data_IF_019900874519
#
_entry.id   IF_019900874519
#
_cell.length_a   1.000
_cell.length_b   1.000
_cell.length_c   1.000
_cell.angle_alpha   90.00
_cell.angle_beta   90.00
_cell.angle_gamma   90.00
#
_symmetry.space_group_name_H-M   'P 1'
#
loop_
_entity.id
_entity.type
_entity.pdbx_description
1 polymer ?
#
# COMPACT_ATOMS: atom_id res chain seq x y z
N UNK A 1 26.94 34.22 80.19
CA UNK A 1 26.18 35.07 79.59
C UNK A 1 25.52 34.69 78.45
N UNK A 2 24.43 33.94 79.01
CA UNK A 2 23.68 32.94 77.58
C UNK A 2 22.36 33.32 77.27
N UNK A 3 21.59 32.46 76.07
CA UNK A 3 20.42 33.12 75.39
C UNK A 3 19.88 34.63 74.97
N UNK A 4 19.89 34.60 73.86
CA UNK A 4 19.12 34.23 72.87
C UNK A 4 19.09 34.02 71.50
N UNK A 5 19.15 33.50 70.31
CA UNK A 5 17.78 32.09 70.40
C UNK A 5 18.12 32.26 68.66
N UNK A 6 17.92 30.71 68.50
CA UNK A 6 18.09 30.41 66.93
C UNK A 6 16.85 30.86 66.07
N UNK A 7 16.92 30.92 64.46
CA UNK A 7 15.57 30.46 64.09
C UNK A 7 16.07 28.75 63.85
N UNK A 8 15.27 28.38 64.97
CA UNK A 8 15.08 26.85 64.73
C UNK A 8 14.14 26.63 63.85
N UNK A 9 13.04 27.56 63.92
CA UNK A 9 11.91 27.73 63.56
C UNK A 9 12.36 27.74 61.86
N UNK A 10 13.40 28.04 61.02
CA UNK A 10 13.45 27.93 59.87
C UNK A 10 13.95 26.61 59.31
N UNK A 11 15.07 25.89 59.59
CA UNK A 11 15.22 24.64 59.55
C UNK A 11 14.36 23.54 59.58
N UNK A 12 13.18 23.69 60.91
CA UNK A 12 11.96 22.78 61.30
C UNK A 12 10.56 23.08 60.07
N UNK A 13 10.58 24.54 59.57
CA UNK A 13 9.88 24.49 58.55
C UNK A 13 10.58 23.75 56.94
N UNK A 14 11.56 23.75 56.73
CA UNK A 14 12.12 23.20 55.63
C UNK A 14 12.07 21.92 55.48
N UNK A 15 12.03 21.20 56.72
CA UNK A 15 11.71 20.16 57.09
C UNK A 15 10.80 19.28 57.05
N UNK A 16 10.08 20.28 57.90
CA UNK A 16 8.07 19.82 57.90
C UNK A 16 7.59 19.89 56.56
N UNK A 17 7.97 20.50 55.48
CA UNK A 17 7.27 21.14 54.15
C UNK A 17 8.37 19.66 53.51
N UNK A 18 9.36 19.41 52.93
CA UNK A 18 9.80 18.18 52.88
C UNK A 18 9.11 16.63 53.02
N UNK A 19 8.80 16.83 54.93
CA UNK A 19 8.08 15.24 54.98
C UNK A 19 6.92 15.32 54.55
N UNK A 20 6.15 16.77 54.47
CA UNK A 20 4.77 16.42 54.38
C UNK A 20 4.74 16.16 52.58
N UNK A 21 5.66 17.03 52.03
CA UNK A 21 6.02 16.81 50.69
C UNK A 21 5.96 15.09 49.97
N UNK A 22 6.50 14.46 50.56
CA UNK A 22 7.04 12.96 50.64
C UNK A 22 5.72 12.29 51.12
N UNK A 23 5.00 12.29 51.76
CA UNK A 23 3.86 11.97 52.73
C UNK A 23 2.72 12.42 51.42
N UNK A 24 2.45 14.00 50.85
CA UNK A 24 1.42 13.57 49.92
C UNK A 24 2.37 13.10 48.35
N UNK A 25 3.17 12.62 48.32
CA UNK A 25 3.52 11.81 46.86
C UNK A 25 3.29 10.18 47.16
N UNK A 26 3.36 9.73 48.80
CA UNK A 26 3.33 8.88 49.23
C UNK A 26 1.64 8.31 49.19
N UNK A 27 1.07 9.36 49.58
CA UNK A 27 -0.91 9.52 49.14
C UNK A 27 -0.82 9.48 47.99
N UNK A 28 -0.32 10.34 47.10
CA UNK A 28 -0.65 10.28 45.48
C UNK A 28 -0.25 8.53 45.03
N UNK A 29 0.79 8.07 45.70
CA UNK A 29 1.42 6.83 44.73
C UNK A 29 -0.18 5.59 45.44
N UNK A 30 -0.18 5.74 46.94
CA UNK A 30 -1.18 4.83 47.57
C UNK A 30 -2.78 4.77 46.94
N UNK A 31 -2.99 6.52 46.40
CA UNK A 31 -4.44 6.43 45.70
C UNK A 31 -3.77 6.02 44.22
N UNK A 32 -3.17 6.26 43.79
CA UNK A 32 -2.88 5.26 42.18
C UNK A 32 -2.23 4.11 42.74
N UNK A 33 -2.43 2.74 43.58
CA UNK A 33 -2.27 1.63 44.13
C UNK A 33 -3.46 1.09 44.48
N UNK A 34 -5.24 1.69 44.40
CA UNK A 34 -6.30 1.19 44.81
C UNK A 34 -7.28 2.06 44.18
N UNK A 35 -6.81 1.93 42.91
CA UNK A 35 -7.73 1.96 41.95
C UNK A 35 -8.51 0.52 41.83
N UNK A 36 -10.02 -0.03 42.22
CA UNK A 36 -10.06 -1.01 41.84
C UNK A 36 -10.42 -1.58 40.44
N UNK A 37 -9.16 -3.09 40.35
CA UNK A 37 -8.96 -3.78 38.83
C UNK A 37 -10.80 -3.56 38.65
N UNK A 38 -11.21 -2.76 38.15
CA UNK A 38 -12.34 -3.59 36.70
C UNK A 38 -11.67 -4.08 35.61
N UNK A 39 -12.01 -5.20 36.00
CA UNK A 39 -11.72 -5.90 35.11
C UNK A 39 -12.62 -5.51 33.34
N UNK A 40 -12.07 -4.02 33.15
CA UNK A 40 -12.45 -3.91 31.70
C UNK A 40 -12.05 -4.73 30.69
N UNK A 41 -12.73 -6.74 30.80
CA UNK A 41 -12.97 -7.12 29.40
C UNK A 41 -13.42 -6.56 28.19
N UNK A 42 -12.95 -5.17 27.53
CA UNK A 42 -13.42 -5.02 26.00
C UNK A 42 -12.50 -5.83 25.56
N UNK A 43 -13.04 -7.34 25.70
CA UNK A 43 -12.63 -8.15 24.53
C UNK A 43 -12.27 -7.40 23.03
N UNK A 44 -11.21 -7.44 22.84
CA UNK A 44 -11.28 -6.58 21.19
C UNK A 44 -12.18 -8.14 20.59
N UNK A 45 -13.00 -7.40 19.66
CA UNK A 45 -13.70 -7.79 18.29
C UNK A 45 -12.28 -8.55 17.26
N UNK A 46 -12.95 -9.59 17.16
CA UNK A 46 -12.22 -10.81 16.47
C UNK A 46 -11.88 -10.27 15.29
N UNK A 47 -10.80 -9.72 14.11
CA UNK A 47 -11.05 -9.34 13.02
C UNK A 47 -9.77 -9.93 12.14
N UNK A 48 -10.29 -10.37 10.77
CA UNK A 48 -9.45 -11.09 10.11
C UNK A 48 -8.12 -9.70 9.40
N UNK A 49 -7.09 -10.20 9.80
CA UNK A 49 -5.73 -9.41 9.46
C UNK A 49 -4.73 -10.35 8.21
N UNK A 50 -4.71 -9.59 7.43
CA UNK A 50 -3.58 -10.20 5.93
C UNK A 50 -2.14 -9.89 6.54
N UNK A 51 -1.44 -10.47 6.75
CA UNK A 51 0.43 -10.23 7.03
C UNK A 51 1.00 -10.55 5.93
N UNK A 52 2.27 -10.31 5.12
CA UNK A 52 3.48 -10.77 4.65
C UNK A 52 4.43 -11.57 5.49
N UNK A 53 4.98 -13.08 4.86
CA UNK A 53 5.84 -13.66 5.56
C UNK A 53 6.47 -13.75 4.25
N UNK A 54 7.68 -13.30 4.43
CA UNK A 54 9.09 -12.86 3.66
C UNK A 54 10.35 -13.64 4.20
N UNK A 55 11.51 -13.94 2.65
CA UNK A 55 12.70 -15.02 3.28
C UNK A 55 12.48 -16.51 3.70
N UNK A 56 11.21 -16.69 2.48
CA UNK A 56 10.56 -17.84 2.37
C UNK A 56 11.74 -18.78 1.84
N UNK A 57 12.21 -20.08 1.78
CA UNK A 57 13.39 -20.74 0.85
C UNK A 57 12.33 -21.02 -0.08
N UNK A 58 12.70 -20.90 -1.70
CA UNK A 58 12.13 -21.02 -2.94
C UNK A 58 11.73 -22.12 -3.25
N UNK A 59 11.75 -23.08 -2.74
CA UNK A 59 11.52 -24.90 -2.97
C UNK A 59 10.12 -24.51 -2.13
N UNK A 60 9.82 -24.10 -0.73
CA UNK A 60 9.05 -24.22 -0.01
C UNK A 60 7.31 -24.52 -0.62
N UNK A 61 6.88 -25.31 -0.72
CA UNK A 61 5.23 -25.90 -0.87
C UNK A 61 4.48 -25.19 -0.33
N UNK A 62 2.96 -24.48 -0.89
CA UNK A 62 1.99 -24.11 0.21
C UNK A 62 1.75 -25.12 1.35
N UNK A 63 1.70 -26.39 0.58
CA UNK A 63 0.88 -27.67 1.42
C UNK A 63 1.94 -28.00 2.46
N UNK A 64 3.23 -27.49 2.67
CA UNK A 64 4.25 -27.51 3.78
C UNK A 64 3.92 -26.45 4.25
N UNK A 65 4.16 -24.84 4.04
CA UNK A 65 4.66 -23.54 4.79
C UNK A 65 2.86 -23.32 5.87
N UNK A 66 1.96 -23.63 5.37
CA UNK A 66 0.60 -23.20 5.74
C UNK A 66 0.10 -24.45 7.07
N UNK A 67 0.37 -25.89 7.04
CA UNK A 67 0.62 -26.71 8.57
C UNK A 67 1.82 -26.07 9.48
N UNK A 68 3.07 -25.90 8.56
CA UNK A 68 4.43 -25.83 9.41
C UNK A 68 4.03 -24.00 10.31
N UNK A 69 2.91 -23.21 9.30
CA UNK A 69 3.18 -21.46 10.66
C UNK A 69 1.71 -21.89 11.16
N UNK A 70 0.79 -22.79 11.60
CA UNK A 70 -0.30 -23.27 12.00
C UNK A 70 0.34 -23.96 13.25
N UNK A 71 1.10 -25.24 13.04
CA UNK A 71 1.54 -25.68 14.55
C UNK A 71 2.96 -25.19 15.34
N UNK A 72 3.03 -24.00 14.85
CA UNK A 72 3.74 -22.87 15.87
C UNK A 72 3.05 -22.38 16.85
N UNK A 73 1.85 -22.26 17.31
CA UNK A 73 0.93 -21.87 18.29
C UNK A 73 0.71 -23.13 19.39
N UNK A 74 1.08 -24.44 18.83
CA UNK A 74 0.49 -25.57 19.60
C UNK A 74 0.85 -25.65 21.53
N UNK A 75 2.59 -25.19 21.42
CA UNK A 75 2.90 -24.98 22.96
C UNK A 75 3.02 -23.81 23.44
N UNK A 76 2.09 -22.59 23.08
CA UNK A 76 1.62 -21.38 23.00
C UNK A 76 0.10 -21.07 23.96
N UNK A 77 -0.04 -19.85 24.43
CA UNK A 77 -1.20 -19.20 24.53
C UNK A 77 -2.53 -19.66 23.96
N UNK A 78 -3.60 -19.87 24.93
CA UNK A 78 -4.63 -20.44 24.48
C UNK A 78 -5.17 -19.40 23.12
N UNK A 79 -5.03 -17.92 23.21
CA UNK A 79 -5.45 -17.06 21.93
C UNK A 79 -4.21 -17.25 21.08
N UNK A 80 -3.04 -17.24 20.87
CA UNK A 80 -2.18 -17.36 20.42
C UNK A 80 -2.76 -18.75 19.23
N UNK A 81 -2.93 -19.90 19.74
CA UNK A 81 -3.02 -21.15 19.46
C UNK A 81 -4.69 -20.86 18.54
N UNK A 82 -5.82 -20.14 19.12
CA UNK A 82 -7.05 -20.16 18.17
C UNK A 82 -6.31 -19.21 17.21
N UNK A 83 -5.77 -18.10 17.28
CA UNK A 83 -5.26 -17.53 16.27
C UNK A 83 -4.66 -18.14 15.33
N UNK A 84 -3.49 -18.93 15.37
CA UNK A 84 -3.33 -19.62 14.24
C UNK A 84 -3.62 -20.65 13.76
N UNK A 85 -4.80 -21.41 14.64
CA UNK A 85 -5.73 -22.38 13.91
C UNK A 85 -6.49 -21.89 12.55
N UNK A 86 -6.60 -20.70 12.54
CA UNK A 86 -7.07 -19.67 11.65
C UNK A 86 -6.44 -19.34 10.61
N UNK A 87 -5.44 -19.41 10.64
CA UNK A 87 -3.95 -19.13 9.52
C UNK A 87 -4.38 -19.43 7.98
N UNK A 88 -4.18 -19.27 7.25
CA UNK A 88 -4.35 -19.70 5.67
C UNK A 88 -3.29 -18.90 4.91
N UNK A 89 -3.03 -19.78 4.04
CA UNK A 89 -1.72 -19.23 3.63
C UNK A 89 -2.52 -18.80 1.97
N UNK A 90 -2.86 -17.32 1.38
CA UNK A 90 -3.50 -16.76 -0.01
C UNK A 90 -2.61 -16.92 -1.03
N UNK A 91 -1.89 -16.87 -1.08
CA UNK A 91 -0.18 -16.81 -2.34
C UNK A 91 0.75 -17.40 -1.77
N UNK A 92 1.59 -17.64 -2.25
CA UNK A 92 3.15 -17.55 -2.22
C UNK A 92 3.68 -17.70 -3.53
N UNK A 93 4.36 -16.57 -4.13
CA UNK A 93 5.18 -16.48 -5.11
C UNK A 93 7.05 -16.49 -4.96
N UNK A 94 7.37 -16.56 -5.73
CA UNK A 94 8.94 -16.24 -6.09
C UNK A 94 8.91 -14.58 -5.98
N UNK A 95 10.66 -14.77 -4.64
CA UNK A 95 10.69 -12.83 -4.55
C UNK A 95 12.07 -12.85 -5.20
N UNK A 96 12.87 -14.03 -5.26
CA UNK A 96 14.16 -14.08 -5.84
C UNK A 96 14.51 -15.16 -6.62
N UNK A 97 16.20 -15.48 -6.80
CA UNK A 97 16.58 -17.07 -7.48
C UNK A 97 16.22 -17.87 -6.09
N UNK A 98 16.62 -17.50 -4.92
CA UNK A 98 16.33 -18.33 -3.63
C UNK A 98 15.26 -18.31 -2.50
N UNK A 99 14.56 -17.02 -2.64
CA UNK A 99 13.44 -16.85 -1.70
C UNK A 99 12.07 -16.74 -2.35
N UNK A 100 11.06 -17.28 -2.00
CA UNK A 100 9.68 -16.69 -2.37
C UNK A 100 8.65 -15.75 -0.57
N UNK A 101 7.98 -15.43 -1.21
CA UNK A 101 6.78 -14.66 -0.69
C UNK A 101 5.49 -15.00 -0.39
N UNK A 102 4.75 -14.98 0.89
CA UNK A 102 3.68 -15.25 1.26
C UNK A 102 2.18 -14.38 1.35
N UNK A 103 1.49 -14.26 1.48
CA UNK A 103 0.42 -13.45 1.91
C UNK A 103 -0.30 -14.40 2.85
N UNK A 104 -0.07 -14.61 4.37
CA UNK A 104 -1.48 -15.10 4.84
C UNK A 104 -2.59 -14.09 5.64
N UNK A 105 -3.92 -15.01 5.98
CA UNK A 105 -4.52 -14.34 6.41
C UNK A 105 -4.95 -15.26 8.04
N UNK A 106 -5.17 -14.19 8.53
CA UNK A 106 -5.34 -15.05 10.07
C UNK A 106 -6.45 -13.83 10.95
N UNK A 107 -7.50 -14.62 11.74
CA UNK A 107 -8.41 -14.24 12.46
C UNK A 107 -8.02 -13.82 13.75
N UNK A 108 -8.48 -12.89 14.36
CA UNK A 108 -7.37 -12.80 15.47
C UNK A 108 -7.98 -11.11 16.42
N UNK A 109 -7.92 -11.55 17.87
CA UNK A 109 -8.23 -10.35 18.74
C UNK A 109 -7.24 -9.54 19.02
N UNK A 110 -5.86 -10.15 19.09
CA UNK A 110 -4.69 -9.32 19.50
C UNK A 110 -4.51 -8.25 18.50
N UNK A 111 -3.65 -7.42 18.67
CA UNK A 111 -2.83 -6.24 18.46
C UNK A 111 -2.09 -6.53 17.17
N UNK A 112 -2.06 -5.68 16.49
CA UNK A 112 -1.13 -5.78 15.30
C UNK A 112 0.26 -6.13 15.40
N UNK A 113 0.66 -5.50 16.35
CA UNK A 113 2.02 -5.25 16.83
C UNK A 113 2.10 -6.55 17.88
N UNK A 114 1.43 -6.67 18.31
CA UNK A 114 1.08 -7.90 19.50
C UNK A 114 1.25 -9.37 18.61
N UNK A 115 0.81 -9.40 17.80
CA UNK A 115 0.62 -10.40 16.82
C UNK A 115 1.60 -10.65 15.92
N UNK A 116 2.38 -9.81 16.05
CA UNK A 116 3.78 -9.98 14.82
C UNK A 116 4.67 -9.99 15.63
N UNK A 117 4.83 -9.59 16.71
CA UNK A 117 6.21 -9.83 17.90
C UNK A 117 5.99 -11.48 18.30
N UNK A 118 5.22 -11.69 18.38
CA UNK A 118 4.29 -13.43 19.01
C UNK A 118 4.89 -13.69 17.73
N UNK A 119 4.22 -13.52 16.80
CA UNK A 119 4.75 -14.59 15.55
C UNK A 119 5.88 -14.10 15.16
N UNK A 120 6.68 -13.30 15.19
CA UNK A 120 8.10 -12.99 14.97
C UNK A 120 9.21 -14.20 15.93
N UNK A 121 8.82 -14.42 17.00
CA UNK A 121 9.20 -14.72 17.97
C UNK A 121 9.11 -16.50 17.77
N UNK A 122 7.91 -16.76 17.50
CA UNK A 122 7.93 -18.14 17.25
C UNK A 122 8.84 -18.65 15.90
N UNK A 123 8.58 -17.78 15.05
CA UNK A 123 9.47 -18.25 13.70
C UNK A 123 10.85 -18.70 14.02
N UNK A 124 11.31 -17.55 14.84
CA UNK A 124 12.73 -17.48 14.99
C UNK A 124 13.25 -18.18 16.36
N UNK A 125 12.12 -19.13 17.07
CA UNK A 125 12.37 -19.99 18.18
C UNK A 125 12.12 -21.72 17.39
N UNK A 126 11.65 -21.29 16.49
CA UNK A 126 11.48 -22.77 15.59
C UNK A 126 12.64 -22.76 14.43
N UNK A 127 13.60 -21.66 14.75
CA UNK A 127 14.86 -21.90 13.31
C UNK A 127 14.38 -20.93 12.39
N UNK A 128 12.94 -21.07 11.76
CA UNK A 128 12.85 -20.12 10.31
C UNK A 128 13.50 -18.55 10.96
N UNK A 129 13.81 -18.64 9.37
CA UNK A 129 14.57 -17.05 9.13
C UNK A 129 13.39 -16.17 8.33
N UNK A 130 11.90 -16.74 8.85
CA UNK A 130 11.23 -15.70 8.17
C UNK A 130 10.75 -14.20 8.52
N UNK A 131 10.43 -12.81 7.91
CA UNK A 131 10.29 -11.67 8.09
C UNK A 131 8.65 -11.71 8.28
N UNK A 132 7.85 -11.46 9.35
CA UNK A 132 6.86 -11.08 9.37
C UNK A 132 6.80 -9.76 9.37
N UNK A 133 5.44 -9.03 8.09
CA UNK A 133 5.15 -7.70 8.43
C UNK A 133 3.59 -7.38 8.15
N UNK A 134 2.82 -6.32 8.42
CA UNK A 134 1.70 -6.01 8.22
C UNK A 134 1.31 -4.71 7.26
N UNK A 135 2.52 -4.29 6.92
CA UNK A 135 2.41 -3.00 6.02
C UNK A 135 2.37 -2.94 4.73
N UNK A 136 3.09 -3.94 4.64
CA UNK A 136 3.12 -4.72 3.22
C UNK A 136 4.56 -3.45 2.02
N UNK A 137 5.39 -2.52 2.80
CA UNK A 137 6.23 -1.58 2.23
C UNK A 137 7.28 -2.25 1.43
N UNK A 138 7.60 -2.11 0.29
CA UNK A 138 8.13 -2.11 -0.98
C UNK A 138 7.69 -3.34 -1.88
N UNK A 139 8.22 -3.93 -2.78
CA UNK A 139 7.78 -5.04 -3.99
C UNK A 139 6.65 -6.51 -3.06
N UNK A 140 5.84 -6.88 -3.03
CA UNK A 140 5.39 -8.02 -2.55
C UNK A 140 4.61 -8.49 -3.73
N UNK A 141 5.78 -9.46 -4.53
CA UNK A 141 4.81 -10.55 -5.39
C UNK A 141 3.55 -11.38 -4.68
N UNK A 142 2.26 -10.75 -5.71
CA UNK A 142 1.57 -11.66 -5.13
C UNK A 142 0.63 -12.89 -5.79
N UNK A 143 1.02 -12.85 -7.23
CA UNK A 143 0.99 -14.30 -7.88
C UNK A 143 2.36 -14.48 -8.54
N UNK A 144 2.90 -15.75 -9.27
CA UNK A 144 3.80 -16.44 -10.56
C UNK A 144 3.19 -17.45 -10.66
N UNK A 145 2.84 -17.94 -11.76
CA UNK A 145 2.65 -19.78 -11.79
C UNK A 145 3.77 -20.26 -11.78
N UNK A 146 3.81 -21.29 -10.81
CA UNK A 146 5.69 -21.73 -10.44
C UNK A 146 5.37 -23.08 -11.52
N UNK A 147 4.66 -23.61 -12.24
CA UNK A 147 4.37 -24.53 -13.38
C UNK A 147 5.80 -24.09 -14.29
N UNK A 148 6.49 -25.90 -14.22
CA UNK A 148 7.12 -25.58 -15.13
C UNK A 148 7.16 -25.60 -16.93
N UNK A 149 5.75 -25.60 -16.51
CA UNK A 149 5.30 -25.65 -18.30
C UNK A 149 4.43 -24.50 -18.73
N UNK A 150 4.25 -23.41 -17.75
CA UNK A 150 3.85 -21.94 -17.76
C UNK A 150 4.77 -20.76 -18.27
N UNK A 151 5.28 -19.96 -19.38
CA UNK A 151 6.22 -18.54 -19.15
C UNK A 151 5.00 -17.54 -18.69
N UNK A 152 5.37 -17.13 -17.34
CA UNK A 152 5.02 -15.42 -17.50
C UNK A 152 5.88 -14.46 -18.45
N UNK A 153 4.86 -13.87 -19.35
CA UNK A 153 5.09 -13.30 -20.30
C UNK A 153 4.64 -11.75 -20.34
N UNK A 154 3.72 -11.42 -18.73
CA UNK A 154 3.91 -9.94 -18.45
C UNK A 154 4.03 -9.79 -16.75
N UNK A 155 4.29 -8.62 -16.43
CA UNK A 155 4.45 -8.00 -15.25
C UNK A 155 2.97 -7.48 -15.16
N UNK A 156 2.10 -7.13 -13.76
CA UNK A 156 1.50 -6.69 -13.53
C UNK A 156 2.00 -5.89 -12.44
N UNK A 157 1.74 -4.48 -12.00
CA UNK A 157 2.11 -3.76 -10.82
C UNK A 157 1.28 -3.02 -10.50
N UNK A 158 1.04 -3.35 -9.11
CA UNK A 158 0.04 -2.32 -8.65
C UNK A 158 0.19 -1.83 -7.35
N UNK A 159 0.28 0.19 -7.32
CA UNK A 159 1.10 0.92 -6.82
C UNK A 159 -0.61 2.00 -5.85
N UNK A 160 -0.94 1.52 -4.79
CA UNK A 160 -1.78 2.40 -3.84
C UNK A 160 -1.98 3.57 -3.46
N UNK A 161 -2.74 4.61 -2.97
CA UNK A 161 -2.97 5.91 -3.40
C UNK A 161 -2.12 6.64 -1.70
N UNK A 162 -2.35 7.71 -2.09
CA UNK A 162 -2.16 8.62 -0.43
C UNK A 162 -2.30 7.56 1.10
N UNK A 163 -1.78 7.89 2.09
CA UNK A 163 -2.04 7.36 3.35
C UNK A 163 -2.95 6.34 3.67
N UNK A 164 -2.57 4.86 2.67
CA UNK A 164 -3.64 4.05 2.33
C UNK A 164 -2.51 2.57 2.23
N UNK A 165 -3.48 1.41 3.11
CA UNK A 165 -2.50 0.54 3.45
C UNK A 165 -2.74 -0.19 2.10
N UNK A 166 -1.59 -0.41 1.69
CA UNK A 166 -0.57 -0.92 0.52
C UNK A 166 -1.93 -2.26 -0.14
N UNK A 167 -2.19 -3.34 0.65
CA UNK A 167 -2.91 -4.90 0.37
C UNK A 167 -4.47 -4.38 0.35
N UNK A 168 -4.68 -3.74 1.64
CA UNK A 168 -5.65 -3.43 1.90
C UNK A 168 -6.41 -2.17 1.03
N UNK A 169 -5.71 -1.53 0.08
CA UNK A 169 -6.63 -0.60 -0.68
C UNK A 169 -7.69 -1.55 -1.95
N UNK A 170 -6.80 -2.73 -2.19
CA UNK A 170 -7.26 -3.46 -2.87
C UNK A 170 -8.34 -4.88 -2.45
N UNK A 171 -8.51 -4.73 -1.38
CA UNK A 171 -9.18 -5.86 -0.87
C UNK A 171 -10.93 -5.76 -1.30
N UNK A 172 -11.59 -6.37 -1.11
CA UNK A 172 -13.32 -6.08 -1.23
C UNK A 172 -14.10 -5.73 0.04
N UNK A 173 -14.81 -4.94 -0.17
CA UNK A 173 -15.63 -4.48 0.96
C UNK A 173 -16.49 -5.54 2.04
N UNK A 174 -15.73 -5.87 3.20
CA UNK A 174 -16.10 -7.00 3.82
C UNK A 174 -15.85 -8.05 3.95
N UNK A 175 -14.99 -8.64 2.94
CA UNK A 175 -14.39 -9.96 3.08
C UNK A 175 -12.74 -9.69 2.80
N UNK A 176 -12.05 -10.47 2.63
CA UNK A 176 -10.32 -10.81 2.86
C UNK A 176 -9.79 -10.96 1.44
N UNK A 177 -10.93 -11.36 0.32
CA UNK A 177 -10.57 -11.28 -1.07
C UNK A 177 -9.78 -9.95 -1.77
N UNK A 178 -8.63 -10.27 -2.27
CA UNK A 178 -7.94 -8.80 -2.55
C UNK A 178 -7.73 -9.18 -3.98
N UNK A 179 -8.81 -8.63 -5.22
CA UNK A 179 -8.88 -8.94 -6.60
C UNK A 179 -7.14 -9.29 -7.46
N UNK A 180 -6.62 -8.44 -7.18
CA UNK A 180 -5.36 -8.25 -7.40
C UNK A 180 -4.34 -10.01 -7.56
N UNK A 181 -5.14 -10.75 -6.57
CA UNK A 181 -4.18 -11.68 -5.78
C UNK A 181 -5.26 -13.26 -6.11
N UNK A 182 -6.46 -12.82 -5.61
CA UNK A 182 -7.76 -13.85 -5.63
C UNK A 182 -8.42 -13.62 -7.12
N UNK A 183 -8.40 -13.01 -7.96
CA UNK A 183 -9.28 -12.70 -8.85
C UNK A 183 -8.61 -12.57 -10.65
N UNK A 184 -7.57 -11.68 -10.59
CA UNK A 184 -6.86 -11.41 -11.57
C UNK A 184 -6.16 -12.22 -12.46
N UNK A 185 -5.04 -13.04 -11.45
CA UNK A 185 -4.21 -14.44 -11.81
C UNK A 185 -5.24 -15.53 -12.32
N UNK A 186 -6.31 -15.80 -12.39
CA UNK A 186 -7.07 -16.53 -12.79
C UNK A 186 -7.97 -15.87 -14.05
N UNK A 187 -8.16 -15.01 -14.09
CA UNK A 187 -9.14 -14.48 -15.26
C UNK A 187 -7.62 -13.87 -16.81
N UNK A 188 -6.43 -13.80 -16.11
CA UNK A 188 -5.09 -13.60 -16.97
C UNK A 188 -4.16 -14.37 -16.89
N UNK A 189 -4.31 -15.52 -17.76
CA UNK A 189 -3.09 -16.46 -17.75
C UNK A 189 -1.75 -15.79 -17.65
N UNK A 190 -0.43 -16.47 -17.21
CA UNK A 190 0.68 -16.43 -17.98
C UNK A 190 1.49 -14.95 -17.39
N UNK A 191 0.35 -14.29 -16.28
CA UNK A 191 0.79 -13.06 -15.77
C UNK A 191 1.86 -13.09 -14.13
N UNK A 192 2.89 -11.75 -13.28
CA UNK A 192 3.09 -11.93 -12.74
C UNK A 192 2.48 -10.78 -11.98
N UNK A 193 1.83 -10.74 -10.60
CA UNK A 193 1.01 -9.53 -10.27
C UNK A 193 2.48 -9.46 -8.99
N UNK A 194 1.93 -8.14 -8.59
CA UNK A 194 2.99 -7.66 -7.33
C UNK A 194 2.24 -6.38 -7.48
N UNK A 195 2.64 -6.08 -5.75
CA UNK A 195 2.17 -4.95 -5.01
C UNK A 195 3.17 -4.13 -4.72
N UNK A 196 3.56 -2.81 -4.83
CA UNK A 196 4.46 -1.68 -4.07
C UNK A 196 3.55 -1.49 -3.11
N UNK A 197 4.16 -1.25 -1.98
CA UNK A 197 3.67 -0.40 -0.88
C UNK A 197 4.84 0.82 -0.49
N UNK A 198 4.43 1.67 0.61
CA UNK A 198 4.93 2.75 0.65
C UNK A 198 4.37 3.84 1.70
N UNK A 199 5.51 4.25 2.44
CA UNK A 199 4.70 4.93 3.77
C UNK A 199 3.74 6.32 3.17
N UNK A 200 3.36 6.83 3.60
CA UNK A 200 2.58 7.94 3.11
C UNK A 200 1.49 8.27 4.55
N UNK A 201 1.70 8.24 5.39
CA UNK A 201 0.91 7.96 6.23
C UNK A 201 0.67 10.35 7.16
N UNK A 202 -0.42 10.49 7.26
CA UNK A 202 -0.59 11.86 7.60
C UNK A 202 0.03 12.13 8.50
N UNK A 203 -0.06 11.54 9.60
CA UNK A 203 0.24 11.99 11.11
C UNK A 203 1.37 11.27 11.66
N UNK A 204 2.26 11.81 11.99
CA UNK A 204 3.62 11.55 12.80
C UNK A 204 4.23 10.87 11.55
N UNK A 205 4.48 11.60 10.43
CA UNK A 205 5.38 11.26 9.65
C UNK A 205 6.36 11.52 9.63
N UNK A 206 7.73 11.23 9.84
CA UNK A 206 9.19 11.70 9.68
C UNK A 206 9.43 12.14 8.28
N UNK A 207 9.25 11.54 7.59
CA UNK A 207 9.52 11.44 5.98
C UNK A 207 9.69 12.43 5.83
N UNK A 208 10.22 13.36 4.91
CA UNK A 208 10.40 14.71 4.10
C UNK A 208 10.25 13.98 2.61
N UNK A 209 10.09 12.72 2.37
CA UNK A 209 9.73 12.58 1.01
C UNK A 209 9.09 13.15 0.04
N UNK A 210 9.28 13.93 -0.97
CA UNK A 210 8.74 14.19 -1.94
C UNK A 210 7.81 13.29 -2.67
N UNK A 211 6.91 13.52 -3.63
CA UNK A 211 6.98 12.61 -4.89
C UNK A 211 7.82 12.43 -5.49
N UNK A 212 8.26 12.86 -6.36
CA UNK A 212 10.00 12.46 -7.03
C UNK A 212 10.46 11.47 -6.40
N UNK A 213 10.94 11.92 -4.75
CA UNK A 213 11.70 10.93 -4.11
C UNK A 213 10.68 9.54 -3.94
N UNK A 214 9.90 9.34 -3.61
CA UNK A 214 8.83 7.86 -3.71
C UNK A 214 8.94 7.59 -4.94
N UNK A 215 8.47 7.81 -6.69
CA UNK A 215 8.90 7.66 -7.84
C UNK A 215 10.02 7.20 -8.17
N UNK A 216 11.17 8.13 -7.36
CA UNK A 216 12.40 7.29 -7.88
C UNK A 216 12.72 6.02 -6.94
N UNK A 217 11.79 6.10 -5.87
CA UNK A 217 12.11 4.84 -4.45
C UNK A 217 11.61 3.38 -5.09
N UNK A 218 10.39 3.99 -5.88
CA UNK A 218 9.70 2.87 -6.36
C UNK A 218 10.38 2.03 -7.95
N UNK A 219 10.97 2.92 -8.73
CA UNK A 219 11.86 2.86 -10.18
C UNK A 219 12.90 1.82 -9.37
N UNK A 220 13.28 2.41 -8.24
CA UNK A 220 14.80 1.15 -8.05
C UNK A 220 13.82 0.34 -7.38
N UNK A 221 12.94 0.09 -6.55
CA UNK A 221 12.63 -1.02 -5.75
C UNK A 221 12.19 -2.58 -7.10
N UNK A 222 11.60 -1.93 -8.13
CA UNK A 222 10.73 -2.09 -9.27
C UNK A 222 11.53 -2.91 -10.11
N UNK A 223 13.07 -2.12 -10.10
CA UNK A 223 14.23 -2.40 -10.89
C UNK A 223 15.30 -3.45 -10.67
N UNK A 224 15.04 -3.24 -9.10
CA UNK A 224 15.78 -4.55 -8.31
C UNK A 224 15.30 -5.79 -8.09
N UNK A 225 14.25 -5.45 -7.89
CA UNK A 225 13.61 -6.45 -7.97
C UNK A 225 12.92 -7.47 -9.48
N UNK A 226 13.02 -7.07 -10.29
CA UNK A 226 13.10 -7.52 -12.17
C UNK A 226 14.53 -8.22 -12.38
N UNK A 227 15.67 -7.20 -11.77
CA UNK A 227 17.02 -7.52 -11.99
C UNK A 227 17.04 -9.08 -11.17
N UNK A 228 16.63 -9.23 -10.03
CA UNK A 228 16.86 -10.34 -9.16
C UNK A 228 16.24 -11.49 -9.61
N UNK A 229 15.56 -11.16 -10.34
CA UNK A 229 14.45 -12.13 -11.42
C UNK A 229 14.68 -12.35 -12.92
N UNK A 230 15.77 -11.25 -13.10
CA UNK A 230 16.03 -11.82 -14.68
C UNK A 230 14.67 -11.83 -15.71
N UNK A 231 13.97 -10.39 -15.42
CA UNK A 231 12.82 -10.05 -15.95
C UNK A 231 12.71 -8.65 -16.21
N UNK A 232 14.21 -7.73 -16.29
CA UNK A 232 14.15 -6.77 -17.18
C UNK A 232 13.10 -6.70 -18.19
N UNK A 233 13.35 -7.25 -19.12
CA UNK A 233 12.99 -7.12 -20.43
C UNK A 233 11.62 -7.50 -20.51
N UNK A 234 10.69 -8.28 -19.84
CA UNK A 234 9.62 -8.64 -19.83
C UNK A 234 8.62 -7.28 -19.58
N UNK A 235 7.51 -7.54 -20.16
CA UNK A 235 6.41 -6.54 -20.46
C UNK A 235 5.36 -6.52 -19.58
N UNK A 236 5.67 -5.16 -18.99
CA UNK A 236 5.14 -4.50 -17.92
C UNK A 236 3.56 -3.64 -17.98
N UNK A 237 2.21 -3.80 -16.92
CA UNK A 237 1.14 -3.12 -16.87
C UNK A 237 1.41 -2.53 -15.37
N UNK A 238 1.14 -1.08 -15.63
CA UNK A 238 1.36 -0.29 -14.12
C UNK A 238 -0.27 -0.03 -13.79
N UNK A 239 -0.42 -0.31 -12.55
CA UNK A 239 -1.50 -0.07 -12.08
C UNK A 239 -1.65 1.30 -10.83
N UNK A 240 -1.79 2.21 -11.16
CA UNK A 240 -2.07 3.49 -9.56
C UNK A 240 -3.08 3.73 -9.66
N UNK A 241 -3.29 4.04 -8.03
CA UNK A 241 -4.58 4.33 -7.53
C UNK A 241 -4.16 5.96 -6.95
N UNK A 242 -4.77 6.75 -7.23
CA UNK A 242 -4.86 8.17 -6.88
C UNK A 242 -2.97 8.68 -6.79
N UNK A 243 -2.53 8.71 -5.87
CA UNK A 243 -0.53 9.32 -5.53
C UNK A 243 -0.02 8.53 -6.22
N UNK A 244 -0.34 7.08 -6.18
CA UNK A 244 0.28 5.78 -6.82
C UNK A 244 0.63 6.25 -8.49
N UNK A 245 -0.59 6.75 -8.78
CA UNK A 245 -0.29 6.94 -10.30
C UNK A 245 0.83 8.36 -10.53
N UNK A 246 0.37 8.90 -9.91
CA UNK A 246 1.42 10.26 -10.41
C UNK A 246 3.28 9.49 -9.86
N UNK A 247 3.18 8.49 -8.92
CA UNK A 247 4.67 7.85 -8.41
C UNK A 247 4.79 7.19 -10.10
N UNK A 248 3.85 6.94 -10.46
CA UNK A 248 3.90 5.71 -12.10
C UNK A 248 4.65 6.85 -13.07
N UNK A 249 4.03 7.72 -12.98
CA UNK A 249 3.99 8.75 -13.84
C UNK A 249 5.98 9.38 -13.61
N UNK A 250 6.59 9.81 -12.38
CA UNK A 250 7.57 10.20 -12.08
C UNK A 250 8.42 8.83 -12.27
N UNK A 251 8.40 7.46 -12.00
CA UNK A 251 9.57 6.44 -12.13
C UNK A 251 9.83 5.93 -13.44
N UNK A 252 8.57 6.23 -14.54
CA UNK A 252 8.89 6.26 -15.87
C UNK A 252 9.95 7.37 -16.80
N UNK A 253 9.09 8.71 -15.84
CA UNK A 253 9.95 10.04 -16.40
C UNK A 253 11.35 9.97 -16.15
N UNK A 254 12.03 9.22 -14.89
CA UNK A 254 12.97 9.16 -14.87
C UNK A 254 13.49 8.19 -15.50
N UNK A 255 13.30 6.97 -15.42
CA UNK A 255 13.36 6.13 -16.57
C UNK A 255 13.69 5.81 -17.86
N UNK A 256 12.49 6.78 -18.48
CA UNK A 256 12.99 7.92 -19.71
C UNK A 256 14.48 8.67 -19.96
N UNK A 257 14.42 9.20 -19.22
CA UNK A 257 15.19 10.26 -19.10
C UNK A 257 17.03 9.47 -18.69
N UNK A 258 17.15 8.37 -18.05
CA UNK A 258 18.23 7.40 -17.92
C UNK A 258 18.77 6.20 -18.94
N UNK A 259 17.70 6.68 -20.26
CA UNK A 259 17.67 5.86 -21.38
C UNK A 259 19.13 5.81 -21.83
N UNK A 260 20.36 4.79 -22.17
CA UNK A 260 21.27 5.09 -23.16
C UNK A 260 22.47 5.40 -21.77
N UNK A 261 21.78 6.08 -20.69
CA UNK A 261 23.54 5.83 -19.51
C UNK A 261 24.11 4.79 -19.42
N UNK A 262 23.83 3.82 -19.77
CA UNK A 262 24.42 2.34 -19.73
C UNK A 262 23.47 1.47 -18.91
N UNK A 263 23.87 0.21 -18.71
CA UNK A 263 23.16 -1.07 -18.21
C UNK A 263 22.76 -1.05 -17.06
N UNK A 264 23.29 -0.26 -16.36
CA UNK A 264 23.00 0.15 -14.92
C UNK A 264 21.55 0.32 -14.84
N UNK A 265 21.24 1.49 -15.46
CA UNK A 265 19.88 2.31 -15.72
C UNK A 265 18.85 1.23 -15.82
N UNK A 266 17.80 1.63 -15.51
CA UNK A 266 16.55 0.82 -15.23
C UNK A 266 15.64 1.24 -16.52
N UNK A 267 15.35 0.77 -18.06
CA UNK A 267 14.67 1.10 -18.80
C UNK A 267 13.29 0.54 -18.66
N UNK A 268 13.01 0.51 -17.58
CA UNK A 268 11.19 0.30 -17.10
C UNK A 268 10.42 0.63 -18.67
N UNK A 269 10.18 2.56 -18.83
CA UNK A 269 9.55 2.71 -19.47
C UNK A 269 9.55 1.85 -21.48
N UNK A 270 10.57 1.68 -21.43
CA UNK A 270 10.72 0.84 -22.96
C UNK A 270 9.82 -0.40 -22.72
N UNK A 271 9.36 -1.26 -21.67
CA UNK A 271 8.87 -2.33 -21.47
C UNK A 271 7.49 -2.13 -21.01
N UNK A 272 6.78 -0.72 -20.58
CA UNK A 272 5.71 -0.56 -20.16
C UNK A 272 4.54 -0.91 -21.56
N UNK A 273 3.63 -1.63 -21.50
CA UNK A 273 2.86 -1.72 -22.33
C UNK A 273 1.65 -0.97 -22.03
N UNK A 274 1.02 -1.06 -20.41
CA UNK A 274 -0.37 -0.27 -20.56
C UNK A 274 -0.08 0.38 -19.20
N UNK A 275 -1.01 1.22 -18.94
CA UNK A 275 -1.32 1.64 -17.58
C UNK A 275 -3.04 2.05 -17.25
N UNK A 276 -3.55 1.55 -16.01
CA UNK A 276 -4.77 1.66 -15.39
C UNK A 276 -4.71 2.93 -14.05
N UNK A 277 -5.14 3.98 -14.45
CA UNK A 277 -5.20 4.97 -13.53
C UNK A 277 -6.67 5.30 -13.12
N UNK A 278 -6.41 4.86 -11.54
CA UNK A 278 -7.60 5.20 -10.65
C UNK A 278 -7.70 6.30 -9.83
N UNK A 279 -8.82 7.36 -10.32
CA UNK A 279 -8.53 8.56 -9.48
C UNK A 279 -7.80 9.06 -9.48
N UNK A 280 -7.01 9.28 -10.74
CA UNK A 280 -5.40 10.03 -10.69
C UNK A 280 -4.92 11.39 -10.47
N UNK A 281 -4.96 12.33 -9.02
CA UNK A 281 -5.13 13.35 -9.30
C UNK A 281 -3.82 14.31 -9.87
N UNK A 282 -3.80 14.07 -11.90
CA UNK A 282 -3.36 14.90 -12.35
C UNK A 282 -3.16 16.44 -12.02
N UNK A 283 -4.28 17.53 -11.73
CA UNK A 283 -4.47 19.27 -11.48
C UNK A 283 -4.83 18.55 -10.27
N UNK A 284 -4.83 17.76 -9.77
CA UNK A 284 -5.09 18.25 -7.94
C UNK A 284 -5.98 17.39 -7.38
N UNK A 285 -6.06 17.42 -6.10
CA UNK A 285 -6.78 16.59 -5.49
C UNK A 285 -7.55 17.42 -4.15
N UNK A 286 -8.86 17.56 -4.42
CA UNK A 286 -9.21 18.61 -3.28
C UNK A 286 -9.73 17.84 -2.03
N UNK A 287 -8.80 18.06 -1.55
CA UNK A 287 -9.10 17.95 -0.01
C UNK A 287 -8.04 18.89 1.17
N UNK A 288 -8.35 20.20 1.57
CA UNK A 288 -7.87 21.52 1.84
C UNK A 288 -7.62 20.85 2.94
N UNK A 289 -8.49 19.91 4.00
CA UNK A 289 -8.20 19.24 5.34
C UNK A 289 -6.85 18.40 5.22
N UNK A 290 -6.56 17.85 4.32
CA UNK A 290 -4.85 17.41 4.39
C UNK A 290 -4.05 18.43 4.66
N UNK A 291 -3.88 19.54 4.21
CA UNK A 291 -2.57 20.86 4.40
C UNK A 291 -2.75 20.80 5.85
N UNK A 292 -3.83 20.73 6.76
CA UNK A 292 -4.28 21.36 7.93
C UNK A 292 -3.64 20.48 8.61
N UNK A 293 -3.47 18.84 8.51
CA UNK A 293 -2.89 17.88 9.13
C UNK A 293 -1.29 17.90 9.12
N UNK A 294 -0.67 18.01 8.22
CA UNK A 294 0.79 18.43 7.63
C UNK A 294 1.18 19.09 8.35
N UNK A 295 0.85 20.48 8.33
CA UNK A 295 1.14 21.66 9.18
C UNK A 295 2.53 21.56 9.70
N UNK A 296 3.71 22.01 9.22
CA UNK A 296 4.89 21.62 9.80
C UNK A 296 5.61 20.50 10.05
N UNK A 297 4.99 19.45 9.72
CA UNK A 297 5.41 17.86 9.84
C UNK A 297 6.40 17.95 8.53
N UNK A 298 7.29 16.94 8.46
CA UNK A 298 8.32 16.73 7.19
C UNK A 298 7.61 16.45 6.14
N UNK A 299 6.76 15.87 6.00
CA UNK A 299 5.58 15.64 4.65
C UNK A 299 4.75 16.84 4.07
N UNK A 300 4.43 17.52 4.66
CA UNK A 300 3.84 19.25 3.98
C UNK A 300 3.91 19.52 3.04
N UNK A 301 5.91 19.08 2.54
CA UNK A 301 5.51 19.70 1.00
C UNK A 301 4.95 18.86 0.13
N UNK A 302 4.89 17.47 0.12
CA UNK A 302 4.43 16.09 -0.25
C UNK A 302 2.72 16.54 -0.47
N UNK A 303 1.90 16.85 0.36
CA UNK A 303 0.31 17.49 0.37
C UNK A 303 0.27 18.61 -0.44
N UNK A 304 1.07 19.45 -0.01
CA UNK A 304 1.14 21.58 -0.73
C UNK A 304 0.87 21.09 -2.56
N UNK A 305 1.87 19.84 -2.64
CA UNK A 305 2.34 19.66 -4.33
C UNK A 305 1.41 19.00 -4.91
N UNK A 306 0.48 18.37 -4.55
CA UNK A 306 -1.48 17.61 -4.62
C UNK A 306 -2.04 18.42 -4.54
N UNK A 307 -2.49 18.70 -2.97
CA UNK A 307 -3.63 19.83 -2.71
C UNK A 307 -4.03 21.54 -3.52
N UNK A 308 -5.51 21.06 -4.08
CA UNK A 308 -5.82 22.20 -4.79
C UNK A 308 -7.40 22.55 -4.19
N UNK A 309 -7.79 23.70 -4.40
CA UNK A 309 -9.49 24.09 -4.23
C UNK A 309 -9.85 23.77 -5.07
N UNK A 310 -11.06 24.90 -5.11
CA UNK A 310 -12.10 24.59 -6.55
C UNK A 310 -11.54 25.21 -7.55
N UNK A 311 -10.81 26.27 -7.11
CA UNK A 311 -10.74 27.30 -8.26
C UNK A 311 -8.99 27.87 -8.44
N UNK A 312 -8.35 26.71 -7.77
CA UNK A 312 -6.69 26.74 -8.03
C UNK A 312 -6.52 25.97 -9.49
N UNK A 313 -5.58 26.74 -10.38
CA UNK A 313 -4.76 25.52 -11.29
C UNK A 313 -4.09 24.38 -10.07
N UNK A 314 -3.55 23.47 -11.48
CA UNK A 314 -2.71 22.51 -10.66
C UNK A 314 -1.23 23.26 -10.23
N UNK A 315 -0.66 22.39 -9.30
CA UNK A 315 0.58 23.29 -8.66
C UNK A 315 1.63 23.04 -9.95
N UNK A 316 2.94 23.57 -10.12
CA UNK A 316 3.40 23.88 -10.52
C UNK A 316 4.52 22.47 -10.85
N UNK A 317 4.63 21.55 -9.87
CA UNK A 317 5.23 19.93 -9.93
C UNK A 317 3.96 19.38 -10.60
N UNK A 318 3.01 19.06 -10.72
CA UNK A 318 1.31 18.83 -11.68
C UNK A 318 1.52 19.06 -12.82
N UNK A 319 1.84 20.07 -13.31
CA UNK A 319 2.19 20.80 -14.33
C UNK A 319 3.67 20.02 -15.37
N UNK A 320 4.51 20.24 -14.35
CA UNK A 320 5.74 19.60 -14.69
C UNK A 320 5.78 18.16 -15.57
N UNK A 321 5.24 17.30 -14.29
CA UNK A 321 5.10 16.24 -14.28
C UNK A 321 4.55 15.27 -15.86
N UNK A 322 3.29 16.34 -15.69
CA UNK A 322 1.86 15.87 -16.59
C UNK A 322 3.19 16.01 -18.00
N UNK A 323 3.72 17.66 -18.49
CA UNK A 323 4.42 18.02 -19.61
C UNK A 323 5.84 16.78 -19.97
N UNK A 324 6.37 16.76 -18.43
CA UNK A 324 7.21 15.84 -18.87
C UNK A 324 6.87 13.99 -19.11
N UNK A 325 5.87 13.95 -18.88
CA UNK A 325 4.96 12.31 -19.08
C UNK A 325 4.91 12.28 -20.27
N UNK A 326 3.99 13.12 -21.00
CA UNK A 326 3.79 13.36 -22.05
C UNK A 326 5.08 13.16 -23.15
N UNK A 327 5.74 14.00 -23.07
CA UNK A 327 7.21 13.68 -23.96
C UNK A 327 7.49 12.41 -24.09
N UNK A 328 7.59 11.28 -22.60
CA UNK A 328 7.79 9.86 -22.57
C UNK A 328 7.04 9.26 -23.79
N UNK A 329 5.90 9.56 -23.41
CA UNK A 329 5.02 8.32 -24.40
C UNK A 329 4.02 9.00 -25.17
N UNK A 330 4.24 8.09 -26.89
CA UNK A 330 3.80 8.79 -27.69
C UNK A 330 2.90 7.65 -28.15
N UNK A 331 1.89 7.94 -28.64
CA UNK A 331 0.67 6.70 -29.52
C UNK A 331 0.93 5.41 -28.90
N UNK A 332 1.79 4.52 -28.52
CA UNK A 332 1.26 3.16 -28.73
C UNK A 332 1.00 2.72 -27.44
N UNK A 333 1.74 3.53 -26.12
CA UNK A 333 1.20 3.04 -24.47
C UNK A 333 -0.25 3.10 -24.58
N UNK A 334 -0.92 2.44 -24.19
CA UNK A 334 -2.24 2.25 -23.76
C UNK A 334 -2.66 2.94 -22.15
N UNK A 335 -3.08 3.88 -22.02
CA UNK A 335 -3.98 4.24 -20.63
C UNK A 335 -4.92 4.39 -20.65
N UNK A 336 -5.67 4.03 -19.86
CA UNK A 336 -7.14 3.83 -19.39
C UNK A 336 -7.45 4.30 -18.01
N UNK A 337 -8.03 5.06 -18.21
CA UNK A 337 -8.70 6.43 -16.69
C UNK A 337 -10.14 5.71 -16.15
N UNK A 338 -9.93 5.55 -15.15
CA UNK A 338 -11.29 4.98 -13.83
C UNK A 338 -11.02 6.82 -12.94
N UNK A 339 -12.56 6.87 -12.73
CA UNK A 339 -13.17 8.19 -12.22
C UNK A 339 -14.09 7.91 -11.54
N UNK A 340 -14.05 9.00 -10.24
CA UNK A 340 -15.35 8.57 -9.10
C UNK A 340 -16.51 9.57 -9.83
N UNK A 341 -17.86 8.94 -9.46
CA UNK A 341 -18.69 9.81 -9.46
C UNK A 341 -19.68 9.92 -8.29
N UNK A 342 -19.07 9.21 -7.37
CA UNK A 342 -19.84 8.92 -5.88
C UNK A 342 -18.52 10.10 -4.96
N UNK A 343 -19.34 11.07 -4.59
CA UNK A 343 -18.60 12.09 -3.35
C UNK A 343 -18.21 11.14 -2.08
N UNK A 344 -16.58 11.10 -1.90
CA UNK A 344 -16.06 10.73 -0.69
C UNK A 344 -16.38 11.96 0.55
N UNK A 345 -16.66 11.36 1.81
CA UNK A 345 -16.23 12.08 2.71
C UNK A 345 -15.00 12.76 3.29
N UNK A 346 -14.95 13.81 3.49
CA UNK A 346 -13.51 14.63 4.06
C UNK A 346 -13.09 13.64 5.72
N UNK A 347 -11.97 13.80 5.37
CA UNK A 347 -11.18 13.54 6.52
C UNK A 347 -10.73 14.48 7.79
N UNK A 348 -11.29 14.05 8.88
CA UNK A 348 -11.72 15.11 10.43
C UNK A 348 -11.11 14.12 11.46
N UNK A 349 -9.73 15.40 11.99
CA UNK A 349 -9.15 14.47 13.29
C UNK A 349 -10.52 14.48 14.42
N UNK A 350 -10.56 13.36 15.40
CA UNK A 350 -11.67 12.93 16.10
C UNK A 350 -10.68 13.93 17.14
N UNK A 351 -11.44 13.88 18.35
CA UNK A 351 -11.45 14.04 19.92
C UNK A 351 -10.40 13.25 20.59
N UNK A 352 -10.36 11.88 19.89
CA UNK A 352 -9.13 10.97 20.69
C UNK A 352 -7.70 10.75 19.70
N UNK A 353 -8.09 12.13 19.07
CA UNK A 353 -6.66 12.09 17.80
C UNK A 353 -7.04 11.56 16.96
N UNK A 354 -7.62 10.82 16.55
CA UNK A 354 -7.57 9.66 15.19
C UNK A 354 -8.11 10.19 14.31
N UNK A 355 -7.74 10.27 12.91
CA UNK A 355 -8.57 10.89 11.82
C UNK A 355 -9.33 9.39 11.72
N UNK A 356 -11.12 10.10 10.82
CA UNK A 356 -11.91 9.59 10.33
C UNK A 356 -13.03 10.42 9.38
N UNK A 357 -13.73 9.61 8.79
CA UNK A 357 -14.01 10.09 7.77
C UNK A 357 -15.59 10.66 7.92
N UNK A 358 -15.57 11.83 8.57
CA UNK A 358 -16.73 12.38 9.27
C UNK A 358 -17.27 13.55 8.72
N UNK A 359 -16.13 14.31 7.76
CA UNK A 359 -16.39 15.52 7.36
C UNK A 359 -17.71 15.52 6.25
N UNK A 360 -17.70 17.03 5.45
CA UNK A 360 -18.27 16.74 4.51
C UNK A 360 -17.90 16.59 3.59
N UNK A 361 -18.80 15.94 2.27
CA UNK A 361 -18.54 15.22 0.74
C UNK A 361 -18.33 16.18 0.21
N UNK A 362 -17.02 15.70 -0.70
CA UNK A 362 -16.49 16.13 -1.88
C UNK A 362 -16.38 15.40 -3.11
N UNK A 363 -16.60 15.46 -4.20
CA UNK A 363 -15.56 14.98 -5.22
C UNK A 363 -13.97 15.09 -5.29
N UNK A 364 -13.40 14.17 -4.72
CA UNK A 364 -11.90 14.14 -4.35
C UNK A 364 -11.16 14.33 -5.80
N UNK A 365 -11.54 13.92 -6.91
CA UNK A 365 -10.74 14.01 -8.13
C UNK A 365 -12.11 14.19 -8.87
N UNK A 366 -11.87 15.86 -9.85
CA UNK A 366 -12.73 15.78 -10.99
C UNK A 366 -12.12 14.75 -12.04
N UNK A 367 -13.04 14.93 -12.74
CA UNK A 367 -13.12 14.06 -14.21
C UNK A 367 -11.87 14.42 -14.86
N UNK A 368 -11.86 15.90 -15.28
CA UNK A 368 -10.71 16.75 -15.85
C UNK A 368 -9.29 15.82 -15.02
N UNK A 369 -9.27 16.12 -13.62
CA UNK A 369 -8.04 15.47 -12.93
C UNK A 369 -7.46 14.33 -13.33
N UNK A 370 -8.35 13.64 -13.15
CA UNK A 370 -8.60 11.71 -13.21
C UNK A 370 -8.14 11.35 -14.99
N UNK A 371 -8.39 12.28 -16.01
CA UNK A 371 -8.22 12.03 -17.14
C UNK A 371 -6.95 12.68 -17.98
N UNK A 372 -6.79 14.06 -17.40
CA UNK A 372 -5.65 15.18 -17.96
C UNK A 372 -4.08 14.16 -17.91
N UNK A 373 -3.95 13.04 -18.72
CA UNK A 373 -2.96 12.70 -18.82
C UNK A 373 -1.34 13.15 -18.76
N UNK A 374 -1.86 14.24 -19.37
CA UNK A 374 -0.74 14.98 -20.19
C UNK A 374 -0.48 14.20 -21.62
N UNK A 375 -1.12 13.02 -22.30
CA UNK A 375 -1.08 12.49 -23.17
C UNK A 375 -1.73 12.86 -24.35
N UNK A 376 -1.69 13.33 -25.41
CA UNK A 376 -2.68 13.60 -26.36
C UNK A 376 -3.04 11.88 -26.88
N UNK A 377 -4.27 12.52 -27.09
CA UNK A 377 -5.15 10.89 -28.21
C UNK A 377 -5.24 9.92 -27.24
N UNK A 378 -5.78 9.81 -25.71
CA UNK A 378 -6.46 9.18 -24.54
C UNK A 378 -7.72 8.49 -25.14
N UNK A 379 -7.84 7.67 -25.92
CA UNK A 379 -9.52 6.88 -26.29
C UNK A 379 -10.62 7.89 -25.08
N UNK A 380 -11.98 8.75 -25.86
CA UNK A 380 -12.84 8.36 -25.11
C UNK A 380 -13.58 7.03 -24.64
N UNK A 381 -13.02 6.42 -25.24
CA UNK A 381 -13.30 4.43 -24.79
C UNK A 381 -12.67 4.34 -23.55
N UNK A 382 -11.62 5.29 -23.01
CA UNK A 382 -10.41 4.52 -22.10
C UNK A 382 -10.81 5.32 -20.85
N UNK A 383 -11.44 5.79 -21.40
CA UNK A 383 -12.32 6.83 -19.77
C UNK A 383 -13.35 6.74 -19.01
N UNK A 384 -13.48 6.15 -18.30
CA UNK A 384 -14.23 4.79 -17.33
C UNK A 384 -14.68 5.64 -16.04
N UNK A 385 -16.54 6.34 -16.53
CA UNK A 385 -16.84 5.95 -14.91
C UNK A 385 -16.82 5.07 -14.10
N UNK A 386 -16.77 5.49 -12.85
CA UNK A 386 -17.33 4.29 -11.94
C UNK A 386 -18.09 4.82 -10.95
N UNK A 387 -19.55 4.31 -10.50
CA UNK A 387 -20.36 4.68 -9.36
C UNK A 387 -19.80 3.91 -8.03
N UNK A 388 -18.38 4.98 -7.73
CA UNK A 388 -17.72 4.77 -6.34
C UNK A 388 -17.55 5.81 -5.71
N UNK A 389 -16.73 6.02 -4.45
CA UNK A 389 -16.08 6.83 -4.10
C UNK A 389 -14.54 6.76 -4.23
N UNK A 390 -13.65 8.04 -3.85
CA UNK A 390 -12.58 8.13 -4.18
C UNK A 390 -11.40 6.76 -3.90
N UNK A 391 -11.79 6.34 -2.64
CA UNK A 391 -11.67 5.03 -2.61
C UNK A 391 -12.37 3.47 -3.19
N UNK A 392 -13.11 3.63 -3.47
CA UNK A 392 -14.26 2.54 -3.84
C UNK A 392 -13.69 2.05 -5.14
N UNK A 393 -13.14 2.67 -6.01
CA UNK A 393 -12.24 2.85 -6.99
C UNK A 393 -11.62 1.42 -7.66
N UNK A 394 -11.22 1.10 -6.42
CA UNK A 394 -10.36 -0.03 -6.90
C UNK A 394 -10.76 -0.84 -6.14
N UNK A 395 -11.95 -1.18 -5.07
CA UNK A 395 -12.86 -2.08 -4.53
C UNK A 395 -13.86 -2.81 -4.73
N UNK A 396 -13.40 -4.16 -5.35
CA UNK A 396 -14.61 -4.46 -6.42
C UNK A 396 -15.26 -5.56 -4.99
N UNK A 397 -16.43 -5.39 -4.98
CA UNK A 397 -17.64 -6.11 -4.53
C UNK A 397 -17.01 -7.77 -4.60
N UNK A 398 -17.38 -8.00 -5.98
CA UNK A 398 -17.12 -9.76 -6.41
C UNK A 398 -16.52 -9.55 -7.17
N UNK A 399 -15.93 -10.65 -7.91
CA UNK A 399 -15.69 -11.28 -9.38
C UNK A 399 -16.11 -10.57 -10.39
N UNK A 400 -18.10 -10.92 -10.50
CA UNK A 400 -18.61 -10.24 -11.26
C UNK A 400 -19.09 -8.77 -11.65
N UNK A 401 -18.86 -8.07 -10.72
CA UNK A 401 -18.83 -6.83 -10.89
C UNK A 401 -18.90 -5.98 -11.99
N UNK A 402 -19.83 -5.47 -12.72
CA UNK A 402 -19.30 -5.14 -13.67
C UNK A 402 -18.43 -4.44 -14.03
N UNK A 403 -18.09 -3.48 -12.89
CA UNK A 403 -16.98 -2.38 -12.62
C UNK A 403 -15.66 -3.46 -12.45
N UNK A 404 -15.47 -4.44 -12.20
CA UNK A 404 -14.10 -5.73 -12.45
C UNK A 404 -14.48 -6.20 -13.77
N UNK A 405 -15.42 -6.05 -13.97
CA UNK A 405 -15.23 -7.34 -15.51
C UNK A 405 -14.42 -6.31 -16.94
N UNK A 406 -15.08 -4.65 -16.59
CA UNK A 406 -14.48 -3.83 -17.35
C UNK A 406 -13.29 -3.34 -17.02
N UNK A 407 -12.82 -2.95 -16.45
CA UNK A 407 -11.29 -3.41 -15.40
C UNK A 407 -10.25 -4.54 -16.20
N UNK A 408 -10.60 -5.45 -15.72
CA UNK A 408 -10.37 -6.78 -16.75
C UNK A 408 -9.95 -6.76 -18.03
N UNK A 409 -11.22 -6.26 -19.01
CA UNK A 409 -11.23 -6.13 -20.14
C UNK A 409 -10.16 -5.13 -20.57
N UNK A 410 -10.37 -4.18 -19.84
CA UNK A 410 -9.21 -3.46 -20.36
C UNK A 410 -7.34 -3.57 -19.82
N UNK A 411 -7.24 -4.40 -19.11
CA UNK A 411 -6.44 -4.96 -18.97
C UNK A 411 -5.86 -5.75 -19.89
N UNK A 412 -6.34 -6.87 -20.35
CA UNK A 412 -6.43 -7.51 -21.59
C UNK A 412 -6.15 -6.92 -22.84
N UNK A 413 -6.70 -5.72 -23.35
CA UNK A 413 -7.57 -5.08 -24.56
C UNK A 413 -5.34 -4.03 -24.63
N UNK A 414 -4.82 -3.89 -23.06
CA UNK A 414 -3.44 -3.02 -22.96
C UNK A 414 -2.27 -4.16 -23.03
N UNK A 415 -2.94 -5.48 -22.92
CA UNK A 415 -1.66 -6.37 -22.98
C UNK A 415 -1.62 -7.15 -24.66
N UNK A 416 -2.94 -6.91 -25.55
CA UNK A 416 -3.15 -7.33 -27.36
C UNK A 416 -3.06 -6.31 -27.21
N UNK A 417 -2.90 -4.96 -27.62
CA UNK A 417 -2.69 -4.07 -29.02
C UNK A 417 -0.84 -3.58 -28.94
N UNK A 418 -0.28 -4.66 -29.07
CA UNK A 418 1.58 -4.21 -28.94
C UNK A 418 1.90 -5.25 -29.77
N UNK A 419 2.22 -5.03 -31.03
CA UNK A 419 3.37 -5.44 -31.64
C UNK A 419 5.03 -4.90 -30.90
N UNK A 420 6.20 -5.80 -31.13
CA UNK A 420 7.22 -5.78 -30.24
C UNK A 420 7.49 -4.21 -31.48
N UNK A 421 7.90 -3.44 -31.21
CA UNK A 421 9.22 -1.86 -31.65
C UNK A 421 10.34 -2.80 -32.26
N UNK A 422 11.38 -3.43 -33.08
CA UNK A 422 12.25 -3.93 -33.08
C UNK A 422 12.60 -5.48 -32.80
N UNK A 423 12.13 -6.40 -32.51
CA UNK A 423 12.54 -7.68 -31.95
C UNK A 423 11.67 -8.93 -33.05
N UNK A 424 12.64 -10.19 -32.73
CA UNK A 424 12.14 -10.93 -34.09
C UNK A 424 9.96 -11.50 -34.02
N UNK A 425 9.06 -11.37 -34.97
CA UNK A 425 8.16 -11.31 -35.06
C UNK A 425 7.67 -12.57 -34.08
N UNK A 426 6.41 -12.31 -32.78
CA UNK A 426 5.86 -13.32 -31.90
C UNK A 426 4.73 -13.46 -32.97
N UNK A 427 4.40 -15.19 -33.04
CA UNK A 427 3.76 -15.86 -33.90
C UNK A 427 1.99 -15.44 -33.15
N UNK A 428 1.35 -15.02 -33.75
CA UNK A 428 0.14 -14.64 -33.55
C UNK A 428 -0.70 -15.74 -32.96
N UNK A 429 -0.97 -16.23 -31.96
CA UNK A 429 -2.44 -16.95 -31.67
C UNK A 429 -3.61 -15.90 -31.22
N UNK A 430 -4.92 -16.67 -32.13
CA UNK A 430 -6.06 -15.82 -32.25
C UNK A 430 -6.24 -15.44 -30.91
N UNK A 431 -6.95 -13.71 -30.61
CA UNK A 431 -7.03 -13.40 -29.08
C UNK A 431 -8.55 -13.64 -28.91
N UNK A 432 -9.42 -14.57 -30.48
CA UNK A 432 -10.58 -14.73 -30.40
C UNK A 432 -11.38 -16.29 -29.51
N UNK A 433 -10.16 -16.85 -29.02
CA UNK A 433 -10.25 -17.84 -28.17
C UNK A 433 -10.89 -17.49 -26.79
N UNK A 434 -10.45 -16.27 -25.81
CA UNK A 434 -10.51 -15.96 -24.66
C UNK A 434 -12.06 -15.17 -24.20
N UNK A 435 -12.58 -14.75 -25.51
CA UNK A 435 -13.79 -14.16 -25.44
C UNK A 435 -15.02 -14.72 -25.57
N UNK A 436 -14.50 -16.43 -25.79
CA UNK A 436 -15.81 -17.71 -26.98
C UNK A 436 -15.99 -18.27 -25.10
N UNK A 437 -15.37 -18.33 -23.77
CA UNK A 437 -15.75 -18.95 -22.89
C UNK A 437 -16.19 -18.06 -21.67
N UNK A 438 -16.73 -16.86 -21.70
CA UNK A 438 -18.10 -16.32 -20.85
C UNK A 438 -19.18 -16.03 -21.59
#
# INVERSE_FOLDING_TARGET
>A
MNHLGQPVAAVAFTAMVAVLLVLLVRLLQARSTHQPVRSNTNRRTAKDITLRIDDIPGETSTTTLEPNLQSLGTKHSLELRETLSTLRVCSLARRDARFACATVIVRTRLADTELLTELQSLLKASGFRYRCDCTFYGITPLYENASATSTTTCDVVAVPGLASHAIGSWKAPGDSDVWLRDWLPEDIPNIRVMLYGYDTKLLKNDSASSIEDLGRRFLESLGTFRKSTNTQERPIILIGHSLGGLLIKEALVHSYRSTGLGPTYNSLHQYCRGMLFFGVPHLGLRNDALQSFVQGQPNEALITSIVVDDESEPSHFLARISDDFATCFHGETRIVCFYERCQSAKIEQMRDGKLSKTGGKVLMVTKKSATSTGVTGVSENDVIPLEADHSGLVKFESRGQDTYLVMMQKTVEALSGTAPVGGPSYVKKDPSSVVRSL
#
